data_IF_518306790461
#
_entry.id   IF_518306790461
#
_cell.length_a   1.000
_cell.length_b   1.000
_cell.length_c   1.000
_cell.angle_alpha   90.00
_cell.angle_beta   90.00
_cell.angle_gamma   90.00
#
_symmetry.space_group_name_H-M   'P 1'
#
loop_
_entity.id
_entity.type
_entity.pdbx_description
1 polymer ?
#
# COMPACT_ATOMS: atom_id res chain seq x y z
N UNK A 1 6.49 17.62 14.08
CA UNK A 1 5.96 17.75 12.96
C UNK A 1 4.60 17.19 12.88
N UNK A 2 3.67 17.92 12.85
CA UNK A 2 2.11 17.60 12.64
C UNK A 2 2.36 16.89 11.10
N UNK A 3 1.44 15.47 10.85
CA UNK A 3 1.28 14.88 9.62
C UNK A 3 -0.63 15.32 9.26
N UNK A 4 -0.90 16.35 8.68
CA UNK A 4 -2.10 15.88 8.77
C UNK A 4 -2.62 15.11 7.18
N UNK A 5 -3.46 14.58 7.82
CA UNK A 5 -4.20 13.46 6.64
C UNK A 5 -5.25 14.66 5.70
N UNK A 6 -5.53 14.74 4.65
CA UNK A 6 -6.80 14.66 4.15
C UNK A 6 -7.22 13.94 3.40
N UNK A 7 -8.49 13.04 3.53
CA UNK A 7 -9.26 12.12 2.73
C UNK A 7 -10.42 12.55 3.05
N UNK A 8 -11.30 12.18 1.77
CA UNK A 8 -12.62 12.33 1.03
C UNK A 8 -13.39 12.02 1.81
N UNK A 9 -13.35 10.80 2.80
CA UNK A 9 -14.64 10.17 3.49
C UNK A 9 -14.66 10.05 4.66
N UNK A 10 -15.33 10.85 4.81
CA UNK A 10 -14.92 11.35 6.36
C UNK A 10 -15.09 10.68 7.38
N UNK A 11 -15.96 9.43 7.02
CA UNK A 11 -16.18 7.94 7.84
C UNK A 11 -15.40 7.39 8.12
N UNK A 12 -14.21 7.27 6.57
CA UNK A 12 -13.25 6.26 6.75
C UNK A 12 -12.01 7.40 7.64
N UNK A 13 -11.95 8.92 7.51
CA UNK A 13 -11.01 9.52 8.38
C UNK A 13 -11.46 9.01 9.42
N UNK A 14 -12.35 9.45 10.31
CA UNK A 14 -13.19 9.43 11.34
C UNK A 14 -12.52 7.56 12.07
N UNK A 15 -12.97 6.46 11.32
CA UNK A 15 -12.77 5.07 11.67
C UNK A 15 -10.99 5.04 12.11
N UNK A 16 -9.95 5.73 10.96
CA UNK A 16 -9.15 5.47 10.71
C UNK A 16 -7.77 5.94 11.58
N UNK A 17 -8.75 7.64 12.14
CA UNK A 17 -8.02 8.12 13.14
C UNK A 17 -8.34 8.22 14.38
N UNK A 18 -9.87 7.27 14.56
CA UNK A 18 -9.94 7.02 15.77
C UNK A 18 -9.43 5.24 16.14
N UNK A 19 -9.44 4.51 15.37
CA UNK A 19 -8.74 3.18 15.80
C UNK A 19 -7.23 3.19 15.36
N UNK A 20 -6.50 3.80 14.79
CA UNK A 20 -5.29 3.37 14.20
C UNK A 20 -4.10 4.43 14.42
N UNK A 21 -4.57 5.59 14.77
CA UNK A 21 -3.71 7.16 14.65
C UNK A 21 -3.91 7.32 16.16
N UNK A 22 -4.87 6.90 16.57
CA UNK A 22 -5.44 7.72 18.36
C UNK A 22 -5.59 9.12 18.21
N UNK A 23 -4.33 9.69 19.32
CA UNK A 23 -4.65 11.01 19.87
C UNK A 23 -3.68 12.15 18.36
N UNK A 24 -2.91 11.37 17.73
CA UNK A 24 -2.02 11.72 17.05
C UNK A 24 -2.70 12.28 15.81
N UNK A 25 -3.45 11.43 15.13
CA UNK A 25 -4.44 11.77 13.94
C UNK A 25 -5.69 12.13 14.07
N UNK A 26 -6.25 12.30 15.34
CA UNK A 26 -7.52 13.52 15.76
C UNK A 26 -7.09 14.32 15.85
N UNK A 27 -6.00 14.98 16.81
CA UNK A 27 -5.20 15.85 16.82
C UNK A 27 -4.65 16.98 15.68
N UNK A 28 -4.20 15.97 14.63
CA UNK A 28 -3.79 16.60 13.29
C UNK A 28 -5.10 16.95 12.37
N UNK A 29 -6.31 16.05 12.62
CA UNK A 29 -7.40 16.44 11.69
C UNK A 29 -8.61 17.61 12.60
N UNK A 30 -7.93 17.10 13.90
CA UNK A 30 -8.59 18.89 14.50
C UNK A 30 -7.44 19.90 14.09
N UNK A 31 -6.66 19.48 13.98
CA UNK A 31 -5.61 20.78 13.60
C UNK A 31 -5.99 21.58 12.41
N UNK A 32 -6.21 20.81 11.49
CA UNK A 32 -6.43 20.66 9.99
C UNK A 32 -7.91 21.58 10.03
N UNK A 33 -8.64 20.85 10.39
CA UNK A 33 -10.29 21.47 10.12
C UNK A 33 -11.12 21.61 11.42
N UNK A 34 -10.47 21.78 12.65
CA UNK A 34 -11.12 22.44 13.88
C UNK A 34 -11.72 21.20 14.42
N UNK A 35 -12.08 22.12 15.16
CA UNK A 35 -12.86 21.39 16.76
C UNK A 35 -13.76 20.57 16.49
N UNK A 36 -14.62 21.27 15.29
CA UNK A 36 -16.19 20.60 14.97
C UNK A 36 -15.97 19.84 13.81
N UNK A 37 -14.63 19.51 13.50
CA UNK A 37 -14.07 18.75 12.21
C UNK A 37 -14.93 17.69 11.79
N UNK A 38 -15.85 17.38 13.24
CA UNK A 38 -16.77 15.31 12.62
C UNK A 38 -17.71 16.04 12.08
N UNK A 39 -18.40 17.33 12.90
CA UNK A 39 -19.46 17.74 11.78
C UNK A 39 -20.03 18.12 10.59
N UNK A 40 -19.15 18.85 10.09
CA UNK A 40 -18.96 19.09 9.06
C UNK A 40 -18.00 19.62 8.22
N UNK A 41 -17.94 18.56 7.02
CA UNK A 41 -16.80 18.99 6.22
C UNK A 41 -16.93 18.71 4.58
N UNK A 42 -16.50 20.86 4.54
CA UNK A 42 -16.55 21.64 3.29
C UNK A 42 -15.96 20.44 2.24
N UNK A 43 -16.76 20.06 1.35
CA UNK A 43 -15.93 19.87 -0.04
C UNK A 43 -15.25 20.95 -0.77
N UNK A 44 -15.33 22.07 -0.11
CA UNK A 44 -14.55 23.67 -0.55
C UNK A 44 -13.33 23.92 -0.15
N UNK A 45 -12.26 22.94 -1.08
CA UNK A 45 -10.82 23.38 0.49
C UNK A 45 -10.57 24.74 0.55
N UNK A 46 -11.46 26.14 0.05
CA UNK A 46 -10.66 26.96 0.39
C UNK A 46 -11.82 27.27 1.91
N UNK A 47 -12.98 26.44 2.31
CA UNK A 47 -13.33 26.76 3.38
C UNK A 47 -12.84 26.18 4.21
N UNK A 48 -11.49 25.14 4.35
CA UNK A 48 -10.73 24.55 4.79
C UNK A 48 -10.02 25.41 6.20
N UNK A 49 -9.12 25.40 7.67
CA UNK A 49 -9.08 25.46 7.89
C UNK A 49 -7.35 25.48 7.86
N UNK A 50 -6.70 26.43 7.48
CA UNK A 50 -5.33 26.61 7.13
C UNK A 50 -4.65 26.53 8.71
N UNK A 51 -3.45 25.57 8.48
CA UNK A 51 -2.68 25.90 9.87
C UNK A 51 -1.02 26.36 8.94
N UNK A 52 -0.32 26.67 9.74
CA UNK A 52 1.13 26.58 9.64
C UNK A 52 1.62 25.48 9.51
N UNK A 53 2.45 25.24 8.73
CA UNK A 53 3.40 23.43 8.44
C UNK A 53 4.34 23.82 7.55
N UNK A 54 5.24 23.04 7.80
CA UNK A 54 6.93 23.17 6.65
C UNK A 54 6.39 22.23 5.68
N UNK A 55 6.01 20.99 6.09
CA UNK A 55 5.84 19.81 4.88
C UNK A 55 4.02 19.67 5.05
N UNK A 56 3.39 19.56 3.88
CA UNK A 56 1.75 19.14 3.10
C UNK A 56 2.48 18.10 2.89
N UNK A 57 1.79 16.69 3.49
CA UNK A 57 1.68 15.78 2.94
C UNK A 57 0.23 14.76 2.66
N UNK A 58 0.27 14.23 1.44
CA UNK A 58 -0.88 13.68 1.00
C UNK A 58 -0.99 12.04 0.16
N UNK A 59 -1.93 11.86 0.19
CA UNK A 59 -2.01 10.55 -0.57
C UNK A 59 -3.84 10.69 -1.04
N UNK A 60 -3.98 11.79 -2.25
CA UNK A 60 -5.10 11.67 -3.01
C UNK A 60 -5.39 10.61 -3.41
N UNK A 61 -6.63 10.19 -4.01
CA UNK A 61 -6.85 8.93 -4.97
C UNK A 61 -6.19 8.58 -6.38
N UNK A 62 -5.56 7.75 -6.45
CA UNK A 62 -4.62 7.44 -7.66
C UNK A 62 -5.18 6.78 -8.65
N UNK A 63 -6.33 6.15 -8.29
CA UNK A 63 -7.61 5.45 -9.28
C UNK A 63 -7.03 6.18 -10.79
N UNK A 64 -7.07 7.51 -10.77
CA UNK A 64 -7.64 8.33 -12.45
C UNK A 64 -5.91 7.60 -13.25
N UNK A 65 -4.94 7.20 -12.33
CA UNK A 65 -3.63 6.65 -13.34
C UNK A 65 -3.75 5.09 -13.01
N UNK A 66 -4.05 4.46 -12.10
CA UNK A 66 -4.42 2.99 -12.04
C UNK A 66 -4.35 2.07 -12.84
N UNK A 67 -3.95 1.12 -13.49
CA UNK A 67 -4.18 -0.10 -14.30
C UNK A 67 -5.32 -0.40 -13.85
N UNK A 68 -5.75 -0.74 -12.57
CA UNK A 68 -6.65 -1.57 -12.33
C UNK A 68 -8.69 -0.81 -12.31
N UNK A 69 -8.18 0.53 -12.60
CA UNK A 69 -9.09 1.75 -13.07
C UNK A 69 -9.77 0.84 -14.32
N UNK A 70 -10.66 0.95 -14.99
CA UNK A 70 -11.40 0.62 -16.11
C UNK A 70 -10.75 1.88 -17.10
N UNK A 71 -10.35 1.52 -18.39
CA UNK A 71 -9.95 2.52 -19.31
C UNK A 71 -10.97 4.05 -19.18
N UNK A 72 -12.03 3.88 -19.43
CA UNK A 72 -13.03 4.87 -19.23
C UNK A 72 -12.46 5.99 -17.70
N UNK A 73 -12.24 5.69 -16.66
CA UNK A 73 -12.05 5.82 -15.74
C UNK A 73 -10.26 6.26 -15.36
N UNK A 74 -9.83 6.32 -16.64
CA UNK A 74 -8.35 6.69 -16.52
C UNK A 74 -7.51 7.39 -16.97
N UNK A 75 -6.79 8.39 -17.08
CA UNK A 75 -6.02 9.10 -17.74
C UNK A 75 -6.20 10.83 -17.47
N UNK A 76 -5.36 11.55 -18.28
CA UNK A 76 -5.21 13.25 -17.75
C UNK A 76 -6.52 13.79 -17.35
N UNK A 77 -7.75 12.95 -17.55
CA UNK A 77 -8.98 13.33 -17.70
C UNK A 77 -10.04 12.77 -16.40
N UNK A 78 -9.25 12.29 -15.89
CA UNK A 78 -10.08 11.14 -14.96
C UNK A 78 -10.98 12.28 -13.69
N UNK A 79 -11.97 12.10 -13.21
CA UNK A 79 -12.78 12.69 -12.65
C UNK A 79 -12.16 12.58 -11.03
N UNK A 80 -11.20 11.23 -11.00
CA UNK A 80 -10.63 10.87 -9.73
C UNK A 80 -9.12 11.88 -9.32
N UNK A 81 -9.07 13.13 -10.69
CA UNK A 81 -7.56 13.83 -9.63
C UNK A 81 -8.88 15.38 -9.42
N UNK A 82 -9.73 15.30 -9.26
CA UNK A 82 -10.55 16.43 -8.31
C UNK A 82 -9.80 16.70 -7.00
N UNK A 83 -9.57 15.41 -6.35
CA UNK A 83 -8.88 15.05 -4.95
C UNK A 83 -7.74 15.55 -4.72
N UNK A 84 -7.19 15.66 -6.10
CA UNK A 84 -5.45 15.87 -5.88
C UNK A 84 -5.66 17.78 -6.53
N UNK A 85 -6.27 18.15 -6.93
CA UNK A 85 -6.42 19.54 -7.40
C UNK A 85 -6.98 20.46 -6.34
N UNK A 86 -7.59 19.47 -5.04
CA UNK A 86 -8.43 19.62 -3.83
C UNK A 86 -6.78 19.87 -2.97
N UNK A 87 -6.18 18.79 -2.84
CA UNK A 87 -5.32 18.93 -1.88
C UNK A 87 -4.11 19.85 -1.96
N UNK A 88 -3.82 20.25 -3.78
CA UNK A 88 -2.73 21.56 -4.38
C UNK A 88 -3.49 22.47 -3.79
N UNK A 89 -4.72 22.79 -3.89
CA UNK A 89 -5.25 24.02 -3.68
C UNK A 89 -4.64 24.23 -2.48
N UNK A 90 -5.37 23.31 -1.42
CA UNK A 90 -5.41 23.57 0.14
C UNK A 90 -3.32 23.54 0.45
N UNK A 91 -2.52 23.01 -0.32
CA UNK A 91 -1.35 23.08 0.09
C UNK A 91 -0.34 24.41 -0.25
N UNK A 92 -1.24 24.98 -1.01
CA UNK A 92 -1.04 26.44 -2.10
C UNK A 92 -1.40 27.30 -0.74
N UNK A 93 -2.02 27.54 -0.18
CA UNK A 93 -2.95 27.87 0.68
C UNK A 93 -2.25 27.77 2.17
N UNK A 94 -1.80 27.22 2.65
CA UNK A 94 -0.95 26.91 3.61
C UNK A 94 0.63 27.41 3.88
N UNK A 95 1.44 27.38 2.16
CA UNK A 95 2.38 27.54 1.79
C UNK A 95 3.30 27.03 2.67
N UNK A 96 3.57 25.61 2.46
CA UNK A 96 4.66 25.44 2.85
C UNK A 96 5.95 25.27 3.03
N UNK A 97 7.12 24.99 2.89
CA UNK A 97 8.33 24.50 2.59
C UNK A 97 8.55 23.10 1.84
N UNK A 98 7.86 22.61 1.84
CA UNK A 98 7.67 21.04 1.08
C UNK A 98 6.20 20.40 1.07
N UNK A 99 5.96 19.99 -0.23
CA UNK A 99 4.78 19.13 -0.28
C UNK A 99 4.80 17.68 -0.86
N UNK A 100 3.89 17.08 -0.66
CA UNK A 100 4.35 15.41 -1.15
C UNK A 100 3.19 14.76 -1.28
N UNK A 101 2.86 14.01 -2.06
CA UNK A 101 1.93 13.23 -2.26
C UNK A 101 2.51 11.66 -2.78
N UNK A 102 2.32 10.91 -2.76
CA UNK A 102 2.23 9.14 -3.07
C UNK A 102 1.42 9.01 -4.03
N UNK A 103 1.68 8.46 -4.92
CA UNK A 103 0.96 8.08 -6.36
C UNK A 103 1.77 7.01 -7.24
N UNK A 104 0.80 5.82 -8.36
CA UNK A 104 1.22 4.87 -8.93
C UNK A 104 2.33 5.34 -9.72
N UNK A 105 3.28 4.42 -10.19
CA UNK A 105 4.41 5.25 -11.28
C UNK A 105 3.42 5.44 -12.47
N UNK A 106 2.46 5.06 -12.63
CA UNK A 106 1.78 5.72 -13.90
C UNK A 106 1.65 7.08 -14.20
N UNK A 107 1.31 8.24 -13.07
CA UNK A 107 1.38 9.27 -13.22
C UNK A 107 2.29 10.04 -13.46
N UNK A 108 3.86 9.50 -13.07
CA UNK A 108 5.19 10.07 -13.98
C UNK A 108 4.76 9.90 -15.37
N UNK A 109 4.38 8.25 -15.84
CA UNK A 109 5.03 7.89 -17.56
C UNK A 109 3.96 8.52 -18.19
N UNK A 110 2.60 8.36 -18.26
CA UNK A 110 1.55 8.81 -18.22
C UNK A 110 1.09 10.04 -18.40
N UNK A 111 1.46 11.23 -17.19
CA UNK A 111 0.45 12.40 -16.69
C UNK A 111 1.63 13.37 -16.40
N UNK A 112 3.00 13.06 -16.76
CA UNK A 112 3.98 14.50 -16.32
C UNK A 112 3.30 15.74 -16.33
N UNK A 113 2.87 16.09 -17.54
CA UNK A 113 2.83 17.23 -18.06
C UNK A 113 1.56 17.88 -16.70
N UNK A 114 0.58 16.85 -16.32
CA UNK A 114 -0.67 16.89 -15.23
C UNK A 114 0.62 17.12 -13.95
N UNK A 115 1.35 16.38 -13.94
CA UNK A 115 2.15 17.01 -12.44
C UNK A 115 3.26 18.17 -12.35
N UNK A 116 3.24 18.50 -13.52
CA UNK A 116 3.80 19.97 -13.67
C UNK A 116 2.46 20.99 -13.40
N UNK A 117 1.65 20.62 -14.22
CA UNK A 117 0.45 21.98 -13.62
C UNK A 117 -0.01 21.73 -12.65
N UNK A 118 0.13 20.77 -11.88
CA UNK A 118 -0.09 20.76 -10.02
C UNK A 118 1.11 21.70 -9.37
N UNK A 119 2.52 21.31 -9.75
CA UNK A 119 3.01 22.34 -9.23
C UNK A 119 2.62 24.15 -9.44
N UNK A 120 2.73 24.40 -10.44
CA UNK A 120 1.77 25.73 -11.51
C UNK A 120 0.83 26.28 -10.30
N UNK A 121 -0.25 25.33 -9.95
CA UNK A 121 -1.47 25.76 -9.59
C UNK A 121 -0.78 25.78 -8.30
N UNK A 122 0.00 25.19 -7.13
CA UNK A 122 0.35 25.75 -6.27
C UNK A 122 1.17 26.83 -5.85
N UNK A 123 2.07 26.87 -6.54
CA UNK A 123 3.10 28.58 -7.46
C UNK A 123 1.80 29.44 -7.09
N UNK A 124 0.43 29.74 -8.07
CA UNK A 124 -0.66 30.47 -8.28
C UNK A 124 -0.72 30.77 -6.86
N UNK A 125 -1.59 29.55 -6.02
CA UNK A 125 -2.29 29.78 -5.08
C UNK A 125 -1.50 30.40 -3.44
N UNK A 126 -0.07 29.74 -3.65
CA UNK A 126 1.06 30.11 -2.24
C UNK A 126 1.65 31.64 -2.83
N UNK A 127 1.68 32.26 -3.85
CA UNK A 127 2.55 33.16 -4.53
C UNK A 127 4.34 32.52 -4.10
N UNK A 128 4.17 31.52 -3.97
CA UNK A 128 5.74 31.12 -3.78
C UNK A 128 6.01 30.24 -4.66
N UNK A 129 7.70 30.20 -5.20
CA UNK A 129 8.24 29.07 -6.35
C UNK A 129 8.54 27.66 -5.83
N UNK A 130 8.40 27.10 -6.40
CA UNK A 130 9.07 25.41 -5.86
C UNK A 130 9.44 24.83 -7.31
N UNK A 131 10.40 24.06 -6.72
CA UNK A 131 11.27 22.92 -7.70
C UNK A 131 10.67 21.62 -7.43
N UNK A 132 10.07 20.74 -8.56
CA UNK A 132 9.09 19.62 -8.56
C UNK A 132 10.61 18.43 -9.05
N UNK A 133 10.10 17.59 -7.94
CA UNK A 133 11.23 16.55 -8.36
C UNK A 133 10.27 14.93 -8.29
N UNK A 134 10.49 14.05 -9.32
CA UNK A 134 9.83 13.32 -9.64
C UNK A 134 10.42 12.18 -8.61
N UNK A 135 9.88 11.59 -7.94
CA UNK A 135 10.67 10.40 -6.80
C UNK A 135 10.13 8.99 -7.38
N UNK A 136 10.90 8.24 -7.89
CA UNK A 136 10.13 7.18 -8.26
C UNK A 136 10.95 5.80 -7.47
N UNK A 137 9.94 5.09 -6.74
CA UNK A 137 10.55 3.78 -5.68
C UNK A 137 10.36 2.79 -5.98
N UNK A 138 10.97 1.80 -5.15
CA UNK A 138 10.01 0.46 -5.15
C UNK A 138 10.27 -0.05 -3.30
N UNK A 139 9.33 -0.04 -2.42
CA UNK A 139 9.13 -0.31 -1.03
C UNK A 139 10.28 -1.21 -0.75
N UNK A 140 10.50 -2.45 -1.21
CA UNK A 140 11.62 -3.50 -1.24
C UNK A 140 12.77 -2.88 -1.07
N UNK A 141 12.92 -1.76 -1.83
CA UNK A 141 14.60 -1.76 -2.30
C UNK A 141 14.48 -0.14 -1.06
N UNK A 142 13.68 0.46 -0.62
CA UNK A 142 13.89 1.05 0.52
C UNK A 142 13.71 0.74 1.66
N UNK A 143 13.70 -0.77 1.44
CA UNK A 143 14.18 -1.65 3.38
C UNK A 143 12.44 -1.82 3.67
N UNK A 144 11.59 -1.60 2.53
CA UNK A 144 10.33 -2.59 2.67
C UNK A 144 10.05 -3.87 2.98
N UNK A 145 9.15 -4.07 3.04
CA UNK A 145 8.40 -5.70 2.68
C UNK A 145 7.71 -6.35 1.87
N UNK A 146 7.15 -5.67 0.94
CA UNK A 146 6.31 -6.05 -0.28
C UNK A 146 7.10 -5.07 -1.28
N UNK A 147 6.82 -5.76 -2.69
CA UNK A 147 7.37 -5.53 -3.72
C UNK A 147 6.15 -4.20 -4.26
N UNK A 148 6.71 -2.63 -4.14
CA UNK A 148 5.16 -2.08 -4.35
C UNK A 148 6.18 -0.84 -5.15
N UNK A 149 6.18 -0.94 -6.12
CA UNK A 149 6.58 0.85 -6.93
C UNK A 149 5.56 1.66 -6.75
N UNK A 150 6.23 2.68 -6.79
CA UNK A 150 5.66 3.69 -6.38
C UNK A 150 6.35 5.18 -6.83
N UNK A 151 5.50 5.99 -6.65
CA UNK A 151 5.91 7.17 -7.24
C UNK A 151 5.48 8.79 -6.33
N UNK A 152 6.33 9.25 -6.07
CA UNK A 152 6.21 10.54 -5.41
C UNK A 152 6.16 11.81 -5.82
N UNK A 153 4.99 12.41 -5.76
CA UNK A 153 5.55 13.83 -6.34
C UNK A 153 6.01 14.53 -5.05
N UNK A 154 7.32 15.39 -5.06
CA UNK A 154 7.70 16.16 -4.32
C UNK A 154 8.49 17.62 -4.65
N UNK A 155 7.24 18.30 -4.28
CA UNK A 155 7.27 19.60 -4.14
C UNK A 155 8.34 20.92 -3.01
N UNK A 156 9.70 21.00 -3.45
CA UNK A 156 9.97 21.78 -2.46
C UNK A 156 10.52 23.43 -2.65
N UNK A 157 10.39 24.26 -1.58
CA UNK A 157 10.31 25.84 -2.10
C UNK A 157 12.02 26.03 -3.07
N UNK A 158 11.71 26.71 -3.90
CA UNK A 158 13.16 26.95 -4.57
C UNK A 158 13.92 27.43 -3.80
N UNK A 159 15.30 27.29 -3.95
CA UNK A 159 16.44 27.27 -3.47
C UNK A 159 17.00 26.33 -2.53
N UNK A 160 15.81 25.32 -2.40
CA UNK A 160 16.29 24.53 -1.39
C UNK A 160 16.52 23.30 -2.08
N UNK A 161 17.83 22.46 -1.64
CA UNK A 161 18.09 21.21 -2.57
C UNK A 161 17.24 20.17 -2.14
N UNK A 162 17.14 19.06 -3.02
CA UNK A 162 16.25 17.90 -2.44
C UNK A 162 17.02 16.60 -3.08
N UNK A 163 17.41 15.87 -2.11
CA UNK A 163 18.30 14.77 -2.76
C UNK A 163 17.65 13.13 -1.81
N UNK A 164 17.15 12.26 -2.39
CA UNK A 164 17.26 10.96 -2.32
C UNK A 164 18.26 10.08 -1.80
N UNK A 165 18.87 8.96 -0.99
CA UNK A 165 19.63 8.04 -1.18
C UNK A 165 18.87 6.89 -1.91
N UNK A 166 19.21 6.14 -3.23
CA UNK A 166 19.25 5.35 -3.20
C UNK A 166 19.39 4.07 -2.80
N UNK A 167 19.17 3.03 -2.33
CA UNK A 167 19.68 2.19 -1.23
C UNK A 167 19.52 1.13 -2.44
N UNK A 168 21.08 0.10 -1.83
CA UNK A 168 20.87 -0.82 -2.47
C UNK A 168 20.72 -2.13 -1.88
N UNK A 169 19.89 -2.92 -1.57
CA UNK A 169 19.10 -4.16 -0.56
C UNK A 169 20.46 -4.86 -0.88
N UNK A 170 21.13 -5.53 0.10
CA UNK A 170 21.88 -6.93 -0.01
C UNK A 170 20.89 -7.78 -0.11
N UNK A 171 19.95 -7.81 0.79
CA UNK A 171 19.14 -8.97 0.84
C UNK A 171 17.43 -8.41 1.11
N UNK A 172 16.87 -9.42 0.39
CA UNK A 172 15.53 -8.86 0.37
C UNK A 172 14.82 -10.10 1.65
N UNK A 173 13.41 -9.14 2.19
CA UNK A 173 12.82 -10.69 2.84
C UNK A 173 11.65 -10.85 2.14
N UNK A 174 11.54 -12.72 2.21
CA UNK A 174 10.71 -13.16 1.99
C UNK A 174 9.89 -13.18 2.37
N UNK A 175 8.19 -13.47 1.91
CA UNK A 175 6.75 -13.25 2.88
C UNK A 175 6.97 -13.89 4.17
N UNK A 176 7.41 -15.38 4.46
CA UNK A 176 7.57 -16.05 5.55
C UNK A 176 8.83 -15.60 6.31
N UNK A 177 9.18 -14.51 5.89
CA UNK A 177 9.89 -14.10 6.93
C UNK A 177 9.19 -12.76 7.62
N UNK A 178 8.33 -12.31 7.07
CA UNK A 178 7.20 -10.99 7.42
C UNK A 178 6.00 -11.78 8.40
N UNK A 179 5.52 -12.53 8.00
CA UNK A 179 4.22 -13.43 8.42
C UNK A 179 4.51 -14.86 9.24
N UNK A 180 5.37 -15.63 9.15
CA UNK A 180 5.54 -16.78 9.21
C UNK A 180 5.20 -17.13 10.78
N UNK A 181 5.58 -16.01 11.71
CA UNK A 181 5.60 -16.62 13.19
C UNK A 181 4.04 -16.56 13.38
N UNK A 182 3.38 -15.81 12.48
CA UNK A 182 1.78 -15.72 12.79
C UNK A 182 1.05 -16.65 12.07
N UNK A 183 1.65 -17.73 11.01
CA UNK A 183 0.93 -18.39 10.54
C UNK A 183 0.28 -19.49 11.17
N UNK A 184 0.51 -20.23 12.68
CA UNK A 184 -0.33 -21.17 13.47
C UNK A 184 -0.71 -20.41 14.62
N UNK A 185 -1.08 -19.48 14.72
CA UNK A 185 -1.65 -18.93 15.44
C UNK A 185 -3.31 -18.80 14.62
N UNK A 186 -4.44 -18.56 15.66
CA UNK A 186 -5.76 -18.85 15.67
C UNK A 186 -6.05 -17.76 14.99
N UNK A 187 -7.21 -17.68 14.02
CA UNK A 187 -7.69 -16.87 13.45
C UNK A 187 -8.96 -15.82 14.21
N UNK A 188 -8.28 -14.94 15.36
CA UNK A 188 -9.35 -14.22 16.38
C UNK A 188 -8.98 -12.98 16.10
N UNK A 189 -10.05 -11.74 16.84
CA UNK A 189 -10.01 -10.41 16.98
C UNK A 189 -9.78 -10.27 18.02
N UNK A 190 -9.39 -11.40 19.18
CA UNK A 190 -9.15 -10.90 20.92
C UNK A 190 -7.12 -11.01 20.57
N UNK A 191 -6.90 -10.19 21.89
CA UNK A 191 -5.29 -10.17 22.22
C UNK A 191 -4.71 -12.41 22.22
N UNK A 192 -4.10 -12.07 21.97
CA UNK A 192 -3.64 -13.90 22.14
C UNK A 192 -2.01 -13.43 21.97
N UNK A 193 -1.43 -14.31 22.70
CA UNK A 193 -0.01 -14.66 22.71
C UNK A 193 0.50 -15.03 21.16
N UNK A 194 2.09 -14.64 21.05
CA UNK A 194 2.40 -15.77 19.64
C UNK A 194 2.81 -16.84 20.11
N UNK A 195 2.32 -17.81 19.13
CA UNK A 195 2.59 -19.12 18.93
C UNK A 195 4.14 -19.30 18.86
N UNK A 196 4.55 -18.58 17.80
CA UNK A 196 6.55 -18.95 17.72
C UNK A 196 6.82 -18.08 18.58
N UNK A 197 8.18 -18.81 19.00
CA UNK A 197 9.17 -18.14 20.26
C UNK A 197 9.97 -16.41 19.57
N UNK A 198 10.17 -17.18 18.06
CA UNK A 198 11.14 -16.00 17.54
C UNK A 198 10.66 -15.86 16.79
N UNK A 199 10.42 -14.65 16.11
CA UNK A 199 10.48 -13.65 14.72
C UNK A 199 11.79 -13.63 13.86
N UNK A 200 11.53 -13.46 13.06
CA UNK A 200 12.79 -13.25 11.48
C UNK A 200 13.34 -11.55 12.67
N UNK A 201 14.68 -11.81 11.78
CA UNK A 201 15.34 -10.64 12.11
C UNK A 201 14.21 -9.38 11.09
N UNK A 202 13.44 -9.27 10.23
CA UNK A 202 12.65 -8.24 9.71
C UNK A 202 11.74 -8.00 10.54
N UNK A 203 11.28 -8.76 11.23
CA UNK A 203 10.22 -8.33 11.38
C UNK A 203 10.19 -7.80 13.45
N UNK A 204 11.29 -8.51 13.99
CA UNK A 204 11.56 -8.52 15.44
C UNK A 204 11.17 -6.96 16.42
N UNK A 205 11.13 -5.94 15.30
CA UNK A 205 10.95 -4.40 15.66
C UNK A 205 9.38 -4.12 15.87
N UNK A 206 8.75 -4.87 14.75
CA UNK A 206 7.64 -4.97 15.01
C UNK A 206 6.42 -5.67 16.16
N UNK A 207 7.36 -6.68 16.48
CA UNK A 207 6.56 -7.46 17.54
C UNK A 207 6.51 -6.47 18.99
N UNK A 208 5.15 -6.79 19.78
CA UNK A 208 4.80 -6.19 20.89
C UNK A 208 5.95 -6.56 22.06
N UNK A 209 6.23 -5.76 22.61
CA UNK A 209 7.06 -5.80 23.88
C UNK A 209 6.36 -6.55 25.15
N UNK A 210 4.59 -6.63 25.34
CA UNK A 210 4.01 -7.32 25.87
C UNK A 210 4.08 -9.02 25.60
N UNK A 211 4.40 -8.88 24.38
CA UNK A 211 4.17 -10.37 23.59
C UNK A 211 2.68 -10.83 22.93
N UNK A 212 2.11 -9.73 23.06
CA UNK A 212 0.74 -9.46 22.71
C UNK A 212 0.02 -9.38 21.18
N UNK A 213 -1.27 -10.01 20.52
CA UNK A 213 -0.94 -9.40 19.47
C UNK A 213 -2.76 -9.75 19.14
N UNK A 214 -2.98 -9.01 18.31
CA UNK A 214 -4.87 -8.91 18.28
C UNK A 214 -4.72 -8.68 16.59
N UNK A 215 -5.84 -8.49 16.13
CA UNK A 215 -6.13 -8.52 14.55
C UNK A 215 -6.21 -9.46 13.78
N UNK A 216 -5.98 -10.80 13.98
CA UNK A 216 -5.31 -12.21 13.29
C UNK A 216 -6.21 -13.03 12.89
N UNK A 217 -7.31 -11.83 11.85
CA UNK A 217 -8.45 -12.49 11.66
C UNK A 217 -8.53 -12.23 10.20
N UNK A 218 -8.74 -13.48 9.62
CA UNK A 218 -9.30 -13.32 7.99
C UNK A 218 -10.53 -13.15 7.42
N UNK A 219 -10.60 -12.87 6.22
CA UNK A 219 -12.39 -12.89 5.74
C UNK A 219 -12.93 -14.02 5.97
N UNK A 220 -14.35 -14.21 6.39
CA UNK A 220 -14.72 -15.09 6.37
C UNK A 220 -16.52 -15.21 5.66
N UNK A 221 -16.17 -14.63 4.43
CA UNK A 221 -17.31 -14.18 3.46
C UNK A 221 -17.04 -15.92 2.48
N UNK A 222 -18.07 -16.10 1.35
CA UNK A 222 -18.03 -17.20 0.61
C UNK A 222 -17.08 -17.47 -0.17
N UNK A 223 -16.30 -16.26 -0.51
CA UNK A 223 -14.71 -16.43 -1.49
C UNK A 223 -14.06 -17.05 0.01
N UNK A 224 -14.17 -16.71 1.19
CA UNK A 224 -12.74 -17.62 2.24
C UNK A 224 -13.54 -19.24 1.95
N UNK A 225 -14.99 -19.17 2.27
CA UNK A 225 -15.36 -20.51 2.01
C UNK A 225 -14.70 -21.52 0.80
N UNK A 226 -15.48 -20.85 0.03
CA UNK A 226 -14.80 -21.43 -1.45
C UNK A 226 -13.27 -22.09 -1.16
N UNK A 227 -12.40 -21.27 -0.96
CA UNK A 227 -11.46 -21.64 -0.84
C UNK A 227 -11.05 -22.86 -0.01
N UNK A 228 -11.68 -22.38 1.35
CA UNK A 228 -11.36 -23.53 2.23
C UNK A 228 -11.78 -25.30 1.72
N UNK A 229 -13.11 -24.87 1.33
CA UNK A 229 -13.75 -26.36 0.71
C UNK A 229 -12.99 -27.00 -0.16
N UNK A 230 -11.79 -25.84 -1.53
CA UNK A 230 -11.03 -26.83 -2.20
C UNK A 230 -9.84 -27.45 -1.18
N UNK A 231 -9.56 -26.74 -0.50
CA UNK A 231 -8.54 -27.46 0.55
C UNK A 231 -8.80 -28.72 1.19
N UNK A 232 -9.89 -28.72 1.77
CA UNK A 232 -10.59 -30.11 2.34
C UNK A 232 -10.65 -31.07 1.10
N UNK A 233 -10.75 -30.75 -0.36
CA UNK A 233 -10.62 -31.89 -1.37
C UNK A 233 -9.17 -32.32 -1.39
N UNK A 234 -8.60 -31.52 -1.66
CA UNK A 234 -6.85 -31.31 -2.29
C UNK A 234 -5.72 -31.41 -1.58
N UNK A 235 -6.26 -31.49 -0.11
CA UNK A 235 -5.35 -30.89 0.85
C UNK A 235 -4.26 -29.95 1.06
N UNK A 236 -3.73 -29.33 2.00
CA UNK A 236 -2.97 -28.69 1.81
C UNK A 236 -1.46 -28.37 0.68
N UNK A 237 -0.96 -29.45 0.45
CA UNK A 237 0.10 -29.50 -0.54
C UNK A 237 -0.84 -29.65 -1.86
N UNK A 238 -1.83 -29.94 -2.09
CA UNK A 238 -2.75 -30.34 -3.66
C UNK A 238 -2.73 -28.49 -3.95
N UNK A 239 -2.78 -27.51 -3.77
CA UNK A 239 -2.37 -26.36 -3.75
C UNK A 239 -0.75 -25.52 -3.66
N UNK A 240 -0.34 -25.77 -4.54
CA UNK A 240 1.03 -25.19 -5.08
C UNK A 240 1.08 -23.47 -4.81
N UNK A 241 2.18 -23.78 -4.18
CA UNK A 241 3.02 -21.88 -4.20
C UNK A 241 2.58 -21.23 -6.13
N UNK A 242 2.62 -20.10 -5.79
CA UNK A 242 2.16 -19.71 -7.32
C UNK A 242 0.86 -20.23 -7.94
N UNK A 243 0.30 -20.62 -7.46
CA UNK A 243 -1.29 -21.39 -8.04
C UNK A 243 -2.31 -20.77 -8.25
N UNK A 244 -2.71 -20.68 -8.83
CA UNK A 244 -4.53 -19.89 -9.23
C UNK A 244 -5.24 -20.64 -8.47
N UNK A 245 -6.42 -19.68 -8.22
CA UNK A 245 -8.07 -20.34 -7.78
C UNK A 245 -8.23 -21.31 -8.72
N UNK A 246 -8.35 -21.41 -10.44
CA UNK A 246 -8.74 -21.92 -11.27
C UNK A 246 -8.39 -23.62 -11.34
N UNK A 247 -6.89 -23.17 -11.33
CA UNK A 247 -6.11 -24.54 -11.79
C UNK A 247 -6.92 -25.40 -10.28
N UNK A 248 -6.38 -24.52 -8.90
CA UNK A 248 -6.87 -25.71 -7.72
C UNK A 248 -8.45 -26.08 -7.93
N UNK A 249 -9.24 -25.19 -8.54
CA UNK A 249 -10.17 -25.45 -8.71
C UNK A 249 -10.72 -27.05 -9.40
N UNK A 250 -9.61 -26.63 -10.67
CA UNK A 250 -10.24 -27.78 -11.93
C UNK A 250 -9.68 -29.48 -10.91
N UNK A 251 -8.49 -29.12 -10.29
CA UNK A 251 -7.85 -30.13 -9.36
C UNK A 251 -8.94 -30.95 -8.97
N UNK A 252 -9.60 -29.79 -7.53
CA UNK A 252 -10.63 -30.06 -6.64
C UNK A 252 -11.32 -31.32 -7.65
N UNK A 253 -12.00 -30.44 -8.83
CA UNK A 253 -13.41 -31.12 -9.76
C UNK A 253 -12.89 -32.59 -10.14
N UNK A 254 -11.22 -32.73 -10.38
CA UNK A 254 -10.94 -33.86 -10.99
C UNK A 254 -11.01 -34.74 -9.49
N UNK A 255 -10.73 -34.66 -8.78
CA UNK A 255 -10.56 -35.68 -7.10
C UNK A 255 -11.84 -36.16 -7.04
N UNK A 256 -13.05 -35.12 -7.41
CA UNK A 256 -14.45 -35.10 -6.92
C UNK A 256 -15.52 -35.98 -7.97
N UNK A 257 -14.65 -36.88 -8.46
CA UNK A 257 -15.40 -37.25 -9.76
C UNK A 257 -16.09 -36.47 -10.66
N UNK A 258 -15.45 -35.31 -11.25
CA UNK A 258 -16.38 -34.77 -12.05
C UNK A 258 -16.70 -33.34 -11.59
N UNK A 259 -17.35 -33.64 -10.04
CA UNK A 259 -18.47 -32.66 -9.33
C UNK A 259 -18.21 -31.67 -8.67
N UNK A 260 -18.50 -30.48 -8.79
CA UNK A 260 -17.94 -29.58 -8.15
C UNK A 260 -18.11 -29.78 -7.00
N UNK A 261 -17.10 -28.85 -5.75
CA UNK A 261 -17.51 -28.66 -4.37
C UNK A 261 -19.18 -27.73 -4.45
N UNK A 262 -19.45 -27.90 -3.36
CA UNK A 262 -20.94 -27.32 -3.24
C UNK A 262 -20.79 -26.16 -3.02
N UNK A 263 -20.02 -25.34 -2.83
CA UNK A 263 -20.41 -23.80 -1.92
C UNK A 263 -19.81 -23.31 -3.62
N UNK A 264 -19.48 -23.84 -4.68
CA UNK A 264 -18.80 -23.32 -6.69
C UNK A 264 -20.02 -23.89 -7.33
N UNK A 265 -21.01 -24.19 -7.18
CA UNK A 265 -22.11 -24.74 -7.54
C UNK A 265 -22.96 -23.78 -8.54
N UNK A 266 -22.81 -23.13 -7.82
CA UNK A 266 -23.90 -21.47 -8.46
C UNK A 266 -23.27 -20.99 -9.27
N UNK A 267 -21.78 -20.97 -9.65
CA UNK A 267 -21.26 -20.30 -10.15
C UNK A 267 -20.24 -21.21 -11.55
N UNK A 268 -20.48 -22.80 -11.69
CA UNK A 268 -19.86 -23.57 -12.22
C UNK A 268 -20.26 -23.67 -13.72
N UNK A 269 -21.40 -22.88 -14.00
CA UNK A 269 -21.66 -22.97 -15.46
C UNK A 269 -20.40 -22.08 -16.63
N UNK A 270 -20.38 -20.98 -15.71
CA UNK A 270 -19.52 -19.75 -15.77
C UNK A 270 -18.04 -20.00 -15.95
N UNK A 271 -17.59 -21.05 -14.96
CA UNK A 271 -16.52 -21.60 -14.59
C UNK A 271 -15.95 -22.96 -15.80
N UNK A 272 -17.10 -23.13 -15.98
CA UNK A 272 -16.87 -24.25 -16.96
C UNK A 272 -16.58 -23.45 -18.37
N UNK A 273 -17.64 -22.25 -18.61
CA UNK A 273 -17.23 -21.51 -19.92
C UNK A 273 -16.09 -21.13 -20.24
N UNK A 274 -15.36 -20.92 -19.44
CA UNK A 274 -14.41 -20.45 -19.27
C UNK A 274 -12.86 -21.32 -19.77
N UNK A 275 -13.42 -22.48 -19.11
CA UNK A 275 -12.16 -23.42 -18.93
C UNK A 275 -11.42 -23.07 -17.33
N UNK A 276 -12.03 -22.92 -16.72
CA UNK A 276 -11.66 -22.49 -15.13
C UNK A 276 -10.81 -21.37 -14.81
N UNK A 277 -10.71 -20.56 -16.20
CA UNK A 277 -10.21 -18.84 -16.12
C UNK A 277 -10.93 -18.09 -15.34
N UNK A 278 -10.59 -18.00 -13.84
CA UNK A 278 -11.36 -17.21 -13.47
C UNK A 278 -11.41 -15.72 -13.43
N UNK A 279 -10.62 -15.40 -14.25
CA UNK A 279 -10.18 -13.69 -14.07
C UNK A 279 -9.05 -13.08 -13.33
N UNK A 280 -8.81 -11.84 -13.74
CA UNK A 280 -7.44 -11.39 -13.00
C UNK A 280 -7.78 -11.00 -11.84
N UNK A 281 -8.59 -11.25 -11.17
CA UNK A 281 -8.66 -10.76 -9.48
C UNK A 281 -8.93 -12.00 -8.67
N UNK A 282 -8.58 -13.00 -9.11
CA UNK A 282 -9.07 -14.53 -8.77
C UNK A 282 -8.00 -14.44 -7.16
N UNK A 283 -8.26 -15.12 -6.44
CA UNK A 283 -7.44 -15.40 -5.20
C UNK A 283 -6.31 -16.61 -5.75
N UNK A 284 -4.97 -16.19 -5.26
CA UNK A 284 -3.62 -16.48 -5.53
C UNK A 284 -2.70 -17.28 -4.50
N UNK A 285 -2.56 -18.65 -4.20
CA UNK A 285 -1.39 -18.86 -3.40
C UNK A 285 -0.25 -18.37 -4.08
N UNK A 286 0.59 -17.94 -2.82
CA UNK A 286 1.74 -16.84 -2.52
C UNK A 286 2.66 -18.30 -2.52
N UNK A 287 3.85 -18.17 -3.34
CA UNK A 287 5.32 -19.10 -2.64
C UNK A 287 6.26 -18.70 -2.16
N UNK A 288 6.24 -19.69 -0.67
CA UNK A 288 6.89 -19.40 1.18
C UNK A 288 7.98 -18.73 0.57
N UNK A 289 8.97 -19.00 -0.27
CA UNK A 289 10.13 -18.56 -0.81
C UNK A 289 10.26 -17.00 -0.97
N UNK A 290 9.35 -16.55 -1.57
CA UNK A 290 9.30 -14.79 -2.85
C UNK A 290 9.08 -14.42 -1.39
N UNK A 291 9.47 -13.20 -2.05
CA UNK A 291 8.54 -11.88 -1.65
C UNK A 291 7.20 -11.28 -1.39
N UNK A 292 6.86 -10.63 -0.56
CA UNK A 292 5.62 -10.21 -0.69
C UNK A 292 5.18 -9.34 -1.89
N UNK A 293 3.90 -9.63 -2.91
CA UNK A 293 3.87 -8.97 -3.57
C UNK A 293 2.95 -7.60 -3.15
N UNK A 294 2.74 -6.68 -4.31
CA UNK A 294 1.37 -5.49 -4.01
C UNK A 294 0.04 -5.56 -3.40
N UNK A 295 -0.18 -5.59 -2.59
CA UNK A 295 -0.95 -5.42 -1.68
C UNK A 295 -1.88 -4.70 -2.26
N UNK A 296 -3.71 -5.11 -2.88
CA UNK A 296 -4.07 -4.34 -3.93
C UNK A 296 -5.29 -3.74 -2.46
N UNK A 297 -6.69 -3.10 -2.51
CA UNK A 297 -7.58 -3.30 -1.80
C UNK A 297 -8.76 -4.26 -1.41
N UNK A 298 -8.42 -5.35 -2.16
CA UNK A 298 -8.34 -6.88 -1.77
C UNK A 298 -8.01 -7.84 -1.33
N UNK A 299 -6.67 -7.11 -1.08
CA UNK A 299 -5.82 -8.68 -0.31
C UNK A 299 -6.38 -8.95 0.22
N UNK A 300 -7.20 -9.56 1.17
CA UNK A 300 -7.81 -10.07 2.10
C UNK A 300 -8.70 -11.35 0.90
N UNK A 301 -9.03 -10.84 0.13
CA UNK A 301 -10.21 -11.93 -0.81
C UNK A 301 -9.01 -12.46 -1.94
N UNK A 302 -7.70 -11.90 -2.28
CA UNK A 302 -6.85 -12.48 -3.67
C UNK A 302 -5.89 -13.43 -2.99
N UNK A 303 -5.21 -12.98 -1.91
CA UNK A 303 -3.93 -13.78 -1.05
C UNK A 303 -4.69 -14.88 -0.45
N UNK A 304 -4.21 -16.10 -0.78
CA UNK A 304 -3.84 -16.96 0.08
C UNK A 304 -2.66 -17.16 1.18
N UNK A 305 -2.40 -17.71 1.96
CA UNK A 305 -1.65 -17.93 2.63
C UNK A 305 -0.58 -18.99 2.50
N UNK A 306 0.93 -19.03 2.37
CA UNK A 306 1.78 -19.71 1.55
C UNK A 306 1.77 -21.11 1.78
N UNK A 307 1.56 -21.58 3.53
CA UNK A 307 1.69 -22.33 3.76
C UNK A 307 0.79 -23.00 4.69
N UNK A 308 -0.61 -22.14 5.02
CA UNK A 308 -1.72 -22.58 5.50
C UNK A 308 -2.87 -22.44 4.72
N UNK A 309 -3.96 -23.32 4.72
CA UNK A 309 -5.23 -23.38 3.45
C UNK A 309 -5.78 -22.25 4.20
N UNK A 310 -5.78 -20.94 4.21
CA UNK A 310 -6.57 -19.72 4.40
C UNK A 310 -6.02 -19.00 3.40
N UNK A 311 -6.65 -17.77 3.13
CA UNK A 311 -6.70 -16.23 3.00
C UNK A 311 -5.58 -15.30 4.72
N UNK A 312 -5.16 -15.07 3.96
CA UNK A 312 -4.26 -13.52 4.83
C UNK A 312 -5.27 -12.94 5.74
N UNK A 313 -4.28 -12.91 6.71
CA UNK A 313 -5.42 -11.95 7.96
C UNK A 313 -4.82 -10.19 7.78
N UNK A 314 -5.57 -9.78 8.56
CA UNK A 314 -5.70 -8.27 8.91
C UNK A 314 -4.03 -7.78 9.45
N UNK A 315 -3.88 -8.75 10.27
CA UNK A 315 -2.34 -8.47 10.94
C UNK A 315 -1.27 -8.89 9.85
N UNK A 316 -1.63 -10.06 9.37
CA UNK A 316 -0.62 -9.94 8.21
C UNK A 316 -0.21 -9.08 7.24
N UNK A 317 -1.47 -8.32 6.74
CA UNK A 317 -1.73 -7.43 5.65
C UNK A 317 -1.20 -6.08 6.36
N UNK A 318 -1.40 -5.85 7.80
CA UNK A 318 -0.38 -4.82 8.02
C UNK A 318 0.51 -5.18 8.45
N UNK A 319 1.61 -6.03 9.01
CA UNK A 319 3.16 -6.35 9.06
C UNK A 319 3.52 -5.99 7.19
N UNK A 320 2.92 -6.29 6.01
CA UNK A 320 3.50 -6.42 5.12
C UNK A 320 3.60 -4.94 4.47
N UNK A 321 2.85 -3.88 5.24
CA UNK A 321 2.72 -2.47 5.31
C UNK A 321 3.66 -1.95 6.11
N UNK A 322 4.11 -2.67 6.64
CA UNK A 322 5.99 -2.08 7.86
C UNK A 322 4.84 -1.94 9.09
N UNK A 323 3.56 -1.91 9.39
CA UNK A 323 3.18 -1.72 10.58
C UNK A 323 3.29 -2.46 11.91
N UNK A 324 3.51 -2.11 12.91
CA UNK A 324 4.15 -2.51 13.70
C UNK A 324 2.69 -3.62 14.77
N UNK A 325 2.73 -4.47 15.36
CA UNK A 325 2.20 -5.27 16.09
C UNK A 325 1.06 -4.73 17.08
N UNK A 326 1.17 -3.51 17.94
CA UNK A 326 0.47 -2.96 18.35
C UNK A 326 -0.32 -1.59 18.17
N UNK A 327 0.07 -1.70 16.06
CA UNK A 327 -0.82 -1.14 15.88
C UNK A 327 -2.34 -1.64 15.88
N UNK A 328 -3.37 -0.37 16.26
CA UNK A 328 -4.38 -0.93 16.61
C UNK A 328 -5.54 -1.31 15.48
N UNK A 329 -5.44 -2.44 15.53
CA UNK A 329 -7.10 -3.44 14.84
C UNK A 329 -7.83 -3.70 15.29
N UNK A 330 -9.29 -2.94 15.35
CA UNK A 330 -10.07 -3.02 16.04
C UNK A 330 -11.21 -4.11 14.81
N UNK A 331 -12.18 -4.72 16.05
CA UNK A 331 -13.13 -5.40 15.48
C UNK A 331 -14.49 -4.10 14.28
N UNK A 332 -14.56 -3.96 13.35
CA UNK A 332 -15.15 -2.86 12.73
C UNK A 332 -16.12 -3.95 11.87
N UNK A 333 -17.54 -3.35 12.23
CA UNK A 333 -18.54 -3.63 11.37
C UNK A 333 -18.32 -3.66 9.74
N UNK A 334 -17.52 -2.78 9.63
CA UNK A 334 -17.46 -2.71 8.30
C UNK A 334 -15.91 -3.40 8.22
N UNK A 335 -15.60 -4.25 8.11
CA UNK A 335 -14.54 -5.41 7.53
C UNK A 335 -13.88 -5.40 6.21
N UNK A 336 -14.54 -4.88 4.88
CA UNK A 336 -14.18 -4.19 3.94
C UNK A 336 -13.49 -3.48 4.00
N UNK A 337 -13.80 -2.35 4.55
CA UNK A 337 -13.13 -0.79 4.40
C UNK A 337 -12.10 -0.90 5.14
N UNK A 338 -11.79 -1.73 6.29
CA UNK A 338 -10.30 -2.15 7.01
C UNK A 338 -9.51 -3.15 6.02
N UNK A 339 -10.40 -3.78 5.38
CA UNK A 339 -9.68 -4.56 4.62
C UNK A 339 -8.50 -3.73 2.95
N UNK A 340 -9.39 -2.74 2.52
CA UNK A 340 -8.94 -1.85 1.71
C UNK A 340 -7.62 -1.04 1.82
N UNK A 341 -7.51 -0.79 3.29
CA UNK A 341 -6.72 0.20 4.07
C UNK A 341 -5.53 -0.30 3.43
N UNK A 342 -5.47 -1.69 3.81
CA UNK A 342 -3.87 -2.39 3.97
C UNK A 342 -3.46 -2.28 2.59
N UNK A 343 -3.87 -2.29 1.11
CA UNK A 343 -3.58 -2.28 -0.02
C UNK A 343 -3.76 -0.56 -0.48
N UNK A 344 -4.36 0.46 0.20
CA UNK A 344 -4.24 1.74 -0.15
C UNK A 344 -3.04 2.46 0.76
N UNK A 345 -2.59 2.09 1.77
CA UNK A 345 -1.45 2.62 2.59
C UNK A 345 -0.72 2.83 1.90
N UNK A 346 0.33 3.82 2.61
CA UNK A 346 1.27 4.18 2.19
C UNK A 346 2.34 2.77 3.08
N UNK A 347 3.60 2.01 2.92
CA UNK A 347 4.46 1.74 3.74
C UNK A 347 5.16 2.51 4.34
N UNK A 348 5.42 1.94 5.49
CA UNK A 348 6.00 2.78 6.94
C UNK A 348 7.15 3.06 5.86
N UNK A 349 7.88 2.14 5.77
CA UNK A 349 9.50 2.27 4.90
C UNK A 349 9.49 3.06 4.31
N UNK A 350 8.84 3.05 3.17
CA UNK A 350 8.62 4.32 1.96
C UNK A 350 8.59 5.41 2.68
N UNK A 351 7.56 5.50 3.31
CA UNK A 351 7.04 6.74 4.22
C UNK A 351 8.43 7.78 5.02
N UNK A 352 8.91 6.81 5.66
CA UNK A 352 9.85 7.04 6.54
C UNK A 352 11.34 7.71 5.34
N UNK A 353 11.75 6.84 4.60
CA UNK A 353 12.72 7.35 3.42
C UNK A 353 12.76 8.60 2.99
N UNK A 354 11.29 8.71 2.28
CA UNK A 354 10.91 9.96 1.55
C UNK A 354 10.91 10.70 2.74
N UNK A 355 10.45 10.75 4.29
CA UNK A 355 10.29 11.60 4.95
C UNK A 355 11.87 12.37 5.87
N UNK A 356 12.60 11.44 5.85
CA UNK A 356 13.64 11.70 5.89
C UNK A 356 14.45 12.88 4.71
N UNK A 357 14.50 12.23 3.59
CA UNK A 357 15.40 12.88 2.50
C UNK A 357 14.26 14.14 2.65
N UNK A 358 12.91 13.83 2.62
CA UNK A 358 12.64 16.07 3.06
C UNK A 358 13.31 16.14 4.25
N UNK A 359 13.40 15.72 5.35
CA UNK A 359 13.88 16.66 6.44
C UNK A 359 15.24 16.94 6.45
N UNK A 360 16.16 16.11 5.63
CA UNK A 360 17.47 16.17 5.53
C UNK A 360 17.64 17.80 4.26
N UNK A 361 16.57 17.47 3.36
CA UNK A 361 16.63 19.02 2.78
C UNK A 361 15.98 19.97 3.36
N UNK A 362 14.77 20.26 4.18
CA UNK A 362 14.08 21.47 5.05
C UNK A 362 15.94 21.71 6.16
N UNK A 363 16.75 20.84 6.58
CA UNK A 363 17.47 21.29 7.33
C UNK A 363 18.93 22.11 6.64
N UNK A 364 19.05 21.84 5.28
CA UNK A 364 20.01 22.36 4.53
C UNK A 364 20.80 21.32 4.08
N UNK A 365 20.96 20.22 4.71
CA UNK A 365 21.72 18.71 4.23
C UNK A 365 21.52 17.85 3.47
N UNK A 366 21.12 17.90 2.19
CA UNK A 366 20.55 16.46 1.43
C UNK A 366 21.28 15.80 1.22
N UNK A 367 20.97 14.47 1.59
CA UNK A 367 21.74 13.38 1.60
C UNK A 367 21.22 12.21 -0.07
N UNK A 368 22.62 11.64 -0.54
CA UNK A 368 22.51 11.23 -1.86
C UNK A 368 22.71 11.96 -2.89
N UNK A 369 22.47 11.18 -4.26
CA UNK A 369 22.91 11.97 -5.59
C UNK A 369 21.98 12.92 -5.91
N UNK A 370 22.62 13.86 -6.68
CA UNK A 370 21.68 15.21 -7.21
C UNK A 370 21.06 14.19 -7.90
N UNK A 371 19.42 14.78 -7.87
CA UNK A 371 18.58 14.63 -8.81
C UNK A 371 18.49 15.30 -10.55
N UNK A 372 18.50 14.33 -11.43
CA UNK A 372 18.43 14.93 -12.61
C UNK A 372 17.91 16.03 -13.50
N UNK A 373 17.95 16.25 -13.24
CA UNK A 373 17.18 17.83 -14.13
C UNK A 373 16.71 17.43 -15.66
N UNK A 374 15.10 17.53 -15.66
CA UNK A 374 14.50 17.31 -17.12
C UNK A 374 13.50 17.93 -17.63
N UNK A 375 13.84 19.26 -16.75
CA UNK A 375 13.03 20.43 -17.25
C UNK A 375 12.61 21.93 -16.40
N UNK A 376 12.50 22.45 -16.66
CA UNK A 376 12.12 24.02 -15.86
C UNK A 376 11.79 23.68 -14.37
N UNK A 377 12.65 23.92 -13.56
CA UNK A 377 12.80 23.61 -12.39
C UNK A 377 12.16 22.43 -12.24
N UNK A 378 12.16 21.28 -12.82
CA UNK A 378 11.78 20.14 -12.85
C UNK A 378 13.01 18.86 -12.53
N UNK A 379 12.73 17.87 -11.93
CA UNK A 379 14.08 16.69 -11.64
C UNK A 379 13.08 15.27 -11.36
N UNK A 380 14.32 14.64 -11.87
CA UNK A 380 14.21 13.02 -11.93
C UNK A 380 15.01 12.29 -10.34
N UNK A 381 14.36 11.42 -9.54
CA UNK A 381 15.32 11.05 -8.56
C UNK A 381 14.53 9.33 -9.18
N UNK A 382 15.33 8.55 -9.80
CA UNK A 382 14.51 7.20 -10.54
C UNK A 382 15.34 6.33 -9.69
N UNK A 383 15.02 5.80 -8.32
CA UNK A 383 15.65 5.31 -6.92
C UNK A 383 15.26 3.42 -7.48
N UNK A 384 14.00 3.30 -8.52
CA UNK A 384 13.79 2.28 -9.26
C UNK A 384 14.14 1.56 -10.28
N UNK A 385 15.46 2.77 -11.03
CA UNK A 385 15.89 2.19 -11.95
C UNK A 385 16.55 0.75 -12.10
N UNK A 386 15.77 0.22 -12.83
CA UNK A 386 16.51 -1.58 -13.33
C UNK A 386 15.86 -1.94 -12.14
N UNK A 387 15.88 -2.04 -11.16
CA UNK A 387 15.61 -2.57 -9.67
C UNK A 387 13.63 -3.28 -10.02
N UNK A 388 12.76 -2.50 -10.01
CA UNK A 388 11.62 -3.26 -10.51
C UNK A 388 11.60 -4.21 -11.78
N UNK A 389 12.23 -3.90 -12.87
CA UNK A 389 12.56 -4.62 -14.00
C UNK A 389 13.25 -5.69 -13.82
N UNK A 390 14.39 -5.52 -12.94
CA UNK A 390 15.19 -6.87 -12.67
C UNK A 390 14.38 -7.61 -11.67
N UNK A 391 13.55 -7.21 -11.18
CA UNK A 391 12.81 -8.32 -10.07
C UNK A 391 11.59 -8.34 -10.71
N UNK A 392 10.99 -7.99 -11.39
CA UNK A 392 10.03 -8.44 -12.02
C UNK A 392 9.82 -9.60 -13.08
N UNK A 393 10.74 -9.37 -13.91
CA UNK A 393 11.51 -10.36 -14.27
C UNK A 393 11.72 -11.85 -13.50
N UNK A 394 12.28 -11.77 -12.49
CA UNK A 394 12.63 -13.44 -12.08
C UNK A 394 11.66 -13.48 -10.79
N UNK A 395 10.38 -12.69 -10.66
CA UNK A 395 9.21 -12.60 -9.69
C UNK A 395 8.48 -14.23 -10.12
N UNK A 396 8.47 -14.52 -10.92
CA UNK A 396 7.65 -15.67 -11.24
C UNK A 396 8.71 -17.25 -11.87
N UNK A 397 10.18 -17.36 -11.93
CA UNK A 397 11.06 -18.36 -12.28
C UNK A 397 12.20 -18.88 -10.99
N UNK A 398 12.48 -17.14 -10.29
CA UNK A 398 13.69 -17.83 -9.74
C UNK A 398 13.35 -17.30 -7.61
N UNK A 399 14.17 -17.98 -6.93
CA UNK A 399 14.31 -17.67 -5.56
C UNK A 399 15.03 -16.26 -5.19
N UNK A 400 14.86 -15.39 -4.81
CA UNK A 400 15.43 -14.28 -3.94
C UNK A 400 16.71 -14.69 -3.72
N UNK A 401 17.54 -15.55 -3.20
CA UNK A 401 19.03 -16.12 -2.94
C UNK A 401 19.67 -15.98 -4.34
N UNK A 402 19.37 -16.25 -5.14
CA UNK A 402 20.16 -16.40 -6.65
C UNK A 402 21.11 -15.08 -6.80
N UNK A 403 20.49 -14.13 -6.71
CA UNK A 403 20.75 -13.11 -6.95
C UNK A 403 22.26 -12.17 -5.99
N UNK A 404 22.48 -12.74 -5.00
CA UNK A 404 23.37 -12.59 -4.06
C UNK A 404 25.16 -12.95 -4.19
N UNK A 405 25.03 -13.75 -5.24
CA UNK A 405 26.23 -14.89 -5.60
C UNK A 405 26.72 -14.41 -7.07
N UNK A 406 26.91 -13.02 -7.55
CA UNK A 406 27.37 -12.46 -8.68
C UNK A 406 27.80 -11.16 -8.72
#
# INVERSE_FOLDING_TARGET
MSLGFIQNDMKMIQRTGTLNFGNVVAESNRHLLGDDWTSEFSDDPNEWRVQKADIVMGCPPCSGWSVWSGPANRGPDSKAHEHTVAFMKYAGRVKPRAIVFECVQQAYTQGRDVMVKYRDMVEQVSGKKYDLYHVKENNLQVGGFSYRPRYFWVAVESGLKFSAVTPEPKELPRIMDIIGDLAEMPQTWNKQKYTAPSPSKWVKHLRTKNGMVDGHIGKTNIHAQRIEEIFSIIGNDGWEGNGDTGGALKKAVDLNDGKFPQKWIDISPRVIRKNFKLGFSQPYRWKEDHWCNVLTGSALDHVIHPTQPRLITHRESARMQGLPDDWNIEESRNYSHLAAVWGKAVPVQAANWIGKALKDALDGNPQGEPAELIGDREYLIDSDKGFSRHYAKKQWYSSPMETSAK
#
